data_IF_635266675511
#
_entry.id   IF_635266675511
#
_cell.length_a   1.000
_cell.length_b   1.000
_cell.length_c   1.000
_cell.angle_alpha   90.00
_cell.angle_beta   90.00
_cell.angle_gamma   90.00
#
_symmetry.space_group_name_H-M   'P 1'
#
loop_
_entity.id
_entity.type
_entity.pdbx_description
1 polymer ?
#
# COMPACT_ATOMS: atom_id res chain seq x y z
N UNK A 1 17.68 -3.23 10.88
CA UNK A 1 16.47 -3.69 9.72
C UNK A 1 16.15 -2.54 8.60
N UNK A 2 16.29 -2.62 7.51
CA UNK A 2 15.61 -1.05 6.77
C UNK A 2 14.28 -2.12 5.79
N UNK A 3 13.62 -1.12 6.14
CA UNK A 3 12.36 -0.90 5.55
C UNK A 3 11.97 0.05 4.45
N UNK A 4 11.05 -0.56 3.42
CA UNK A 4 10.72 0.57 2.03
C UNK A 4 9.42 0.42 2.47
N UNK A 5 8.62 1.54 2.25
CA UNK A 5 6.94 1.79 1.66
C UNK A 5 7.00 2.17 0.17
N UNK A 6 6.39 1.73 -0.45
CA UNK A 6 6.30 2.09 -1.87
C UNK A 6 4.70 1.83 -1.93
N UNK A 7 4.14 2.69 -3.07
CA UNK A 7 2.99 2.90 -3.54
C UNK A 7 2.46 4.68 -3.52
N UNK A 8 1.07 4.85 -3.42
CA UNK A 8 1.11 5.76 -3.85
C UNK A 8 0.38 6.93 -2.58
N UNK A 9 -0.61 7.75 -2.82
CA UNK A 9 -0.75 8.75 -2.17
C UNK A 9 -1.22 8.92 -0.32
N UNK A 10 -1.81 7.50 -0.04
CA UNK A 10 -1.96 6.75 0.84
C UNK A 10 -0.68 6.46 1.67
N UNK A 11 0.36 5.90 1.13
CA UNK A 11 1.93 5.36 1.23
C UNK A 11 2.47 6.98 1.31
N UNK A 12 2.35 7.88 0.51
CA UNK A 12 3.39 9.36 0.32
C UNK A 12 2.73 10.06 2.08
N UNK A 13 1.21 10.41 2.43
CA UNK A 13 0.77 10.37 3.21
C UNK A 13 1.65 12.11 3.47
N UNK A 14 1.33 13.05 2.55
CA UNK A 14 2.24 14.31 2.45
C UNK A 14 4.10 14.63 2.72
N UNK A 15 4.44 13.79 2.83
CA UNK A 15 5.77 13.88 3.04
C UNK A 15 6.39 14.95 2.14
N UNK A 16 7.47 15.30 2.70
CA UNK A 16 8.75 15.96 2.17
C UNK A 16 9.48 15.30 1.07
N UNK A 17 8.73 15.35 -0.44
CA UNK A 17 9.95 14.61 -1.35
C UNK A 17 11.18 15.20 -1.26
N UNK A 18 11.61 16.22 -1.20
CA UNK A 18 13.01 16.83 -0.90
C UNK A 18 13.85 16.39 0.03
N UNK A 19 13.00 15.89 0.95
CA UNK A 19 13.83 14.87 2.26
C UNK A 19 13.72 13.56 2.68
N UNK A 20 14.72 12.80 2.18
CA UNK A 20 14.78 11.66 1.90
C UNK A 20 14.06 11.09 2.99
N UNK A 21 14.68 11.48 4.52
CA UNK A 21 13.75 11.02 5.89
C UNK A 21 12.97 11.45 6.58
N UNK A 22 12.04 11.87 5.83
CA UNK A 22 10.68 12.55 5.69
C UNK A 22 9.47 11.52 5.45
N UNK A 23 8.43 10.84 6.51
CA UNK A 23 7.90 9.90 6.55
C UNK A 23 6.34 10.53 6.34
N UNK A 24 6.07 11.65 5.90
CA UNK A 24 5.23 11.94 6.14
C UNK A 24 4.07 12.10 7.28
N UNK A 25 2.88 12.51 7.42
CA UNK A 25 1.61 12.40 8.17
C UNK A 25 0.86 11.40 8.40
N UNK A 26 1.23 10.34 7.75
CA UNK A 26 0.20 9.28 7.00
C UNK A 26 1.05 7.99 8.01
N UNK A 27 0.24 6.46 7.07
CA UNK A 27 0.37 5.48 8.10
C UNK A 27 1.65 4.88 8.50
N UNK A 28 2.62 5.49 7.34
CA UNK A 28 4.49 5.28 7.73
C UNK A 28 4.45 5.75 8.68
N UNK A 29 5.02 7.17 9.37
CA UNK A 29 5.12 7.37 10.66
C UNK A 29 4.70 6.67 11.46
N UNK A 30 3.29 6.69 11.60
CA UNK A 30 2.72 5.79 12.57
C UNK A 30 3.25 4.76 12.86
N UNK A 31 3.82 3.81 11.63
CA UNK A 31 4.16 2.86 11.80
C UNK A 31 5.33 2.47 12.43
N UNK A 32 6.43 3.82 12.02
CA UNK A 32 7.89 4.17 12.71
C UNK A 32 8.11 4.26 13.90
N UNK A 33 7.09 5.34 14.65
CA UNK A 33 6.65 5.38 15.39
C UNK A 33 6.34 4.19 16.56
N UNK A 34 5.96 3.41 16.01
CA UNK A 34 4.80 2.44 17.01
C UNK A 34 6.08 1.21 17.08
N UNK A 35 6.95 0.78 15.74
CA UNK A 35 7.89 0.07 15.61
C UNK A 35 8.97 0.12 16.68
N UNK A 36 9.33 1.17 16.63
CA UNK A 36 10.66 1.83 17.55
C UNK A 36 10.30 1.67 18.88
N UNK A 37 9.24 1.96 19.47
CA UNK A 37 8.49 1.36 20.89
C UNK A 37 8.50 -0.16 20.97
N UNK A 38 8.13 -0.93 20.30
CA UNK A 38 7.81 -2.30 20.55
C UNK A 38 9.31 -2.85 20.75
N UNK A 39 10.45 -2.37 19.66
CA UNK A 39 11.26 -3.19 19.40
C UNK A 39 12.55 -2.71 19.73
N UNK A 40 12.92 -2.30 20.68
CA UNK A 40 13.72 -1.22 21.42
C UNK A 40 15.28 -1.63 21.06
N UNK A 41 15.50 -2.92 21.30
CA UNK A 41 16.90 -3.43 21.15
C UNK A 41 17.03 -3.56 19.09
N UNK A 42 16.03 -3.37 18.86
CA UNK A 42 16.36 -3.30 17.14
C UNK A 42 16.82 -1.87 16.46
N UNK A 43 17.60 -1.71 15.84
CA UNK A 43 17.63 -0.44 14.87
C UNK A 43 16.75 -0.41 13.25
N UNK A 44 16.06 0.16 13.10
CA UNK A 44 15.28 0.24 11.93
C UNK A 44 15.33 1.85 11.17
N UNK A 45 15.41 1.73 10.06
CA UNK A 45 15.62 2.65 8.88
C UNK A 45 14.58 2.06 7.90
N UNK A 46 13.75 3.49 8.22
CA UNK A 46 12.13 3.19 7.53
C UNK A 46 12.24 4.42 6.19
N UNK A 47 12.27 3.99 5.12
CA UNK A 47 11.83 4.64 4.22
C UNK A 47 10.81 5.00 3.26
N UNK A 48 9.93 6.14 3.19
CA UNK A 48 9.15 6.39 2.53
C UNK A 48 9.50 6.47 1.02
N UNK A 49 8.76 5.68 0.31
CA UNK A 49 8.83 6.32 -1.52
C UNK A 49 7.24 6.58 -2.13
N UNK A 50 6.34 6.51 -1.34
CA UNK A 50 4.83 6.88 -1.83
C UNK A 50 4.67 8.10 -2.57
N UNK A 51 4.01 7.85 -3.71
CA UNK A 51 4.05 8.90 -4.64
C UNK A 51 2.81 9.48 -4.84
N UNK A 52 1.98 10.76 -4.44
CA UNK A 52 0.30 10.80 -4.97
C UNK A 52 0.14 10.74 -6.45
N UNK A 53 -1.61 9.68 -6.53
CA UNK A 53 -1.99 9.50 -7.94
C UNK A 53 -0.99 8.13 -8.44
N UNK A 54 0.26 7.70 -8.06
CA UNK A 54 1.12 6.75 -8.45
C UNK A 54 -0.08 5.42 -8.92
N UNK A 55 0.12 4.83 -10.33
CA UNK A 55 -0.55 3.75 -10.56
C UNK A 55 0.44 2.63 -10.77
N UNK A 56 0.32 1.26 -10.75
CA UNK A 56 1.10 0.33 -11.11
C UNK A 56 2.71 0.19 -12.16
N UNK A 57 1.84 1.18 -12.99
CA UNK A 57 3.13 1.35 -13.80
C UNK A 57 4.03 2.51 -13.49
N UNK A 58 3.66 3.17 -13.07
CA UNK A 58 4.67 4.80 -12.63
C UNK A 58 5.42 4.19 -11.18
N UNK A 59 4.70 2.85 -10.12
CA UNK A 59 5.99 2.51 -9.56
C UNK A 59 6.74 1.87 -10.51
N UNK A 60 6.25 0.81 -11.15
CA UNK A 60 7.18 0.45 -12.11
C UNK A 60 8.32 0.70 -12.61
N UNK A 61 7.82 2.06 -12.84
CA UNK A 61 9.19 3.07 -13.74
C UNK A 61 10.50 3.36 -12.92
N UNK A 62 9.90 3.59 -11.40
CA UNK A 62 10.92 4.20 -10.58
C UNK A 62 11.30 2.90 -9.46
N UNK A 63 11.16 1.66 -9.92
CA UNK A 63 11.34 0.91 -8.87
C UNK A 63 12.73 0.72 -8.44
N UNK A 64 13.81 0.31 -9.46
CA UNK A 64 14.80 0.43 -9.48
C UNK A 64 15.57 1.65 -8.63
N UNK A 65 15.19 3.04 -9.04
CA UNK A 65 15.46 4.06 -7.86
C UNK A 65 15.22 3.63 -6.46
N UNK A 66 14.19 3.71 -5.87
CA UNK A 66 12.96 4.07 -4.52
C UNK A 66 13.16 2.55 -4.06
N UNK A 67 13.26 1.52 -4.26
CA UNK A 67 13.14 0.25 -3.98
C UNK A 67 14.42 -0.68 -4.12
N UNK A 68 14.85 -1.01 -5.22
CA UNK A 68 15.92 -2.29 -5.11
C UNK A 68 17.69 -1.66 -4.87
N UNK A 69 18.01 -0.32 -5.63
CA UNK A 69 19.11 -0.17 -4.48
C UNK A 69 19.01 0.56 -3.54
N UNK A 70 18.12 0.82 -2.57
CA UNK A 70 18.04 0.86 -1.59
C UNK A 70 18.29 -0.50 -0.58
N UNK A 71 18.25 -2.07 -1.34
CA UNK A 71 18.79 -3.29 -1.15
C UNK A 71 18.23 -3.33 0.71
N UNK A 72 16.91 -2.59 0.93
CA UNK A 72 15.87 -2.95 1.85
C UNK A 72 15.83 -4.57 2.54
N UNK A 73 15.86 -4.52 3.54
CA UNK A 73 15.15 -5.98 4.17
C UNK A 73 13.47 -6.24 3.51
N UNK A 74 12.99 -5.52 4.05
CA UNK A 74 11.25 -5.49 3.70
C UNK A 74 11.62 -4.33 2.61
N UNK A 75 10.68 -4.77 1.89
CA UNK A 75 9.49 -3.74 1.01
C UNK A 75 8.00 -3.96 1.73
N UNK A 76 7.64 -2.88 1.42
CA UNK A 76 5.93 -2.98 1.84
C UNK A 76 5.23 -1.83 0.33
N UNK A 77 4.31 -3.00 -0.41
CA UNK A 77 4.07 -2.08 -1.12
C UNK A 77 2.07 -2.09 -0.72
N UNK A 78 1.78 -1.01 -0.97
CA UNK A 78 0.09 -0.69 -1.35
C UNK A 78 -0.39 0.25 -1.90
N UNK A 79 -0.75 -0.24 -3.03
CA UNK A 79 -1.02 0.38 -4.70
C UNK A 79 -2.33 -0.36 -5.12
N UNK A 80 -2.80 0.67 -6.35
CA UNK A 80 -3.48 -0.43 -7.39
C UNK A 80 -5.50 0.53 -7.12
N UNK A 81 -5.37 1.45 -5.80
CA UNK A 81 -6.85 1.89 -6.19
C UNK A 81 -6.60 3.06 -7.17
N UNK A 82 -5.80 3.77 -8.15
CA UNK A 82 -5.27 4.74 -9.14
C UNK A 82 -5.86 4.15 -10.07
N UNK A 83 -5.29 2.58 -10.62
CA UNK A 83 -5.32 2.07 -11.44
C UNK A 83 -7.10 1.74 -12.00
N UNK A 84 -7.64 1.95 -11.09
CA UNK A 84 -9.35 1.78 -11.41
C UNK A 84 -10.62 2.88 -11.16
N UNK A 85 -9.53 3.83 -10.07
CA UNK A 85 -10.06 5.45 -10.05
C UNK A 85 -10.19 6.44 -11.76
N UNK A 86 -8.74 5.77 -12.04
CA UNK A 86 -8.22 7.29 -12.81
C UNK A 86 -9.04 6.48 -14.62
N UNK A 87 -9.11 5.11 -14.89
CA UNK A 87 -9.75 4.06 -15.95
C UNK A 87 -10.99 4.49 -16.21
N UNK A 88 -11.43 5.21 -14.99
CA UNK A 88 -13.10 5.71 -14.63
C UNK A 88 -13.24 7.12 -15.95
N UNK A 89 -11.62 7.62 -16.12
CA UNK A 89 -11.86 8.69 -16.79
C UNK A 89 -13.00 8.70 -18.13
N UNK A 90 -13.47 10.04 -18.93
CA UNK A 90 -14.31 9.27 -20.13
C UNK A 90 -13.42 8.49 -21.58
N UNK A 91 -12.93 7.17 -21.68
CA UNK A 91 -12.60 6.95 -22.88
C UNK A 91 -11.97 6.07 -22.51
N UNK A 92 -11.32 5.62 -21.13
CA UNK A 92 -10.41 4.55 -20.76
C UNK A 92 -11.28 3.25 -20.05
N UNK A 93 -11.01 1.84 -20.06
CA UNK A 93 -11.74 0.97 -19.30
C UNK A 93 -10.66 0.14 -18.59
N UNK A 94 -11.08 -0.23 -17.24
CA UNK A 94 -9.64 -0.81 -16.54
C UNK A 94 -9.63 -2.43 -17.07
N UNK A 95 -8.73 -2.57 -17.47
CA UNK A 95 -8.04 -4.18 -17.56
C UNK A 95 -6.90 -4.59 -16.73
N UNK A 96 -8.07 -5.73 -16.24
CA UNK A 96 -7.66 -6.62 -15.35
C UNK A 96 -6.37 -7.31 -15.59
N UNK A 97 -5.72 -7.60 -16.48
CA UNK A 97 -4.76 -8.47 -17.16
C UNK A 97 -4.10 -7.50 -17.47
N UNK A 98 -3.62 -6.64 -18.26
CA UNK A 98 -2.74 -5.66 -18.16
C UNK A 98 -2.50 -5.06 -16.60
N UNK A 99 -3.02 -4.61 -16.04
CA UNK A 99 -2.82 -4.12 -14.54
C UNK A 99 -2.12 -5.54 -13.69
N UNK A 100 -2.67 -7.08 -14.02
CA UNK A 100 -1.97 -8.02 -13.32
C UNK A 100 -0.62 -8.09 -13.66
N UNK A 101 -0.24 -8.23 -14.62
CA UNK A 101 0.70 -8.40 -15.35
C UNK A 101 2.07 -7.70 -14.98
N UNK A 102 1.44 -5.81 -15.06
CA UNK A 102 2.66 -4.90 -14.28
C UNK A 102 2.57 -5.11 -12.69
N UNK A 103 1.11 -5.54 -12.25
CA UNK A 103 1.84 -6.02 -10.68
C UNK A 103 2.26 -7.06 -10.41
N UNK A 104 2.06 -8.28 -11.13
CA UNK A 104 3.01 -9.26 -11.17
C UNK A 104 4.48 -8.64 -11.30
N UNK A 105 4.97 -8.32 -12.40
CA UNK A 105 6.13 -7.48 -12.35
C UNK A 105 7.22 -6.73 -11.43
N UNK A 106 5.94 -6.08 -10.82
CA UNK A 106 6.89 -5.06 -9.85
C UNK A 106 7.14 -6.17 -8.67
N UNK A 107 6.33 -7.20 -7.91
CA UNK A 107 6.06 -7.95 -7.31
C UNK A 107 7.48 -8.88 -7.27
N UNK A 108 7.45 -9.83 -8.55
CA UNK A 108 8.80 -10.33 -9.03
C UNK A 108 10.31 -9.68 -8.74
N UNK A 109 9.98 -7.99 -9.06
CA UNK A 109 11.45 -7.45 -9.14
C UNK A 109 11.47 -7.16 -7.94
N UNK A 110 10.85 -6.93 -7.24
CA UNK A 110 11.15 -7.18 -5.54
C UNK A 110 11.88 -8.20 -4.61
N UNK A 111 10.92 -9.06 -4.96
CA UNK A 111 11.24 -10.52 -4.60
C UNK A 111 12.98 -11.06 -5.13
N UNK A 112 13.59 -10.75 -6.18
CA UNK A 112 14.58 -10.79 -7.15
C UNK A 112 15.77 -10.15 -6.63
N UNK A 113 15.34 -8.71 -6.05
CA UNK A 113 16.15 -7.56 -4.86
C UNK A 113 16.31 -8.28 -3.95
N UNK A 114 16.03 -9.35 -3.79
CA UNK A 114 16.17 -10.11 -1.95
C UNK A 114 15.39 -9.73 -1.20
N UNK A 115 14.65 -8.41 -1.14
CA UNK A 115 13.48 -7.97 0.04
C UNK A 115 12.78 -9.19 0.42
N UNK A 116 12.45 -9.48 1.63
CA UNK A 116 10.80 -9.94 2.24
C UNK A 116 9.68 -8.51 1.61
N UNK A 117 8.70 -9.23 1.23
CA UNK A 117 7.75 -8.57 0.61
C UNK A 117 6.36 -8.79 1.61
N UNK A 118 5.91 -7.47 1.67
CA UNK A 118 4.64 -7.55 2.30
C UNK A 118 3.54 -6.64 1.41
N UNK A 119 2.66 -7.75 1.16
CA UNK A 119 1.17 -6.90 0.22
C UNK A 119 0.23 -6.27 1.08
N UNK A 120 0.35 -4.72 1.22
CA UNK A 120 -1.00 -4.71 1.89
C UNK A 120 -2.20 -4.10 0.29
N UNK A 121 -3.11 -4.90 0.77
CA UNK A 121 -4.05 -5.12 -0.94
C UNK A 121 -4.49 -3.37 -0.85
N UNK A 122 -4.76 -2.99 -1.61
CA UNK A 122 -5.56 -1.77 -1.84
C UNK A 122 -6.94 -1.90 -1.35
N UNK A 123 -7.40 -0.67 -0.54
CA UNK A 123 -9.06 -0.88 -0.64
C UNK A 123 -9.57 0.10 -1.06
N UNK A 124 -10.91 0.48 -1.19
CA UNK A 124 -12.11 1.05 -1.30
C UNK A 124 -13.02 1.32 -0.80
N UNK A 125 -13.59 2.18 0.30
CA UNK A 125 -15.14 2.22 0.83
C UNK A 125 -16.16 2.79 0.06
N UNK A 126 -17.55 2.30 0.19
CA UNK A 126 -18.81 2.05 -0.30
C UNK A 126 -19.28 3.48 -0.47
N UNK A 127 -18.63 4.54 -0.43
CA UNK A 127 -19.17 5.96 -0.62
C UNK A 127 -19.99 5.92 -2.07
N UNK A 128 -21.21 7.15 -2.37
CA UNK A 128 -22.13 7.15 -3.08
C UNK A 128 -21.22 7.02 -4.48
N UNK A 129 -20.01 8.38 -4.46
CA UNK A 129 -19.85 8.17 -5.71
C UNK A 129 -18.46 7.22 -6.13
N UNK A 130 -18.07 6.32 -5.21
CA UNK A 130 -17.19 5.31 -5.59
C UNK A 130 -17.73 3.47 -5.68
N UNK A 131 -18.93 3.77 -5.27
CA UNK A 131 -19.91 2.47 -5.72
C UNK A 131 -19.49 1.78 -7.23
N UNK A 132 -19.40 2.83 -7.98
CA UNK A 132 -19.45 2.14 -9.76
C UNK A 132 -18.14 1.88 -10.21
N UNK A 133 -17.12 1.82 -9.13
CA UNK A 133 -15.73 1.53 -9.21
C UNK A 133 -15.58 0.22 -8.86
N UNK A 134 -16.67 -0.54 -7.80
CA UNK A 134 -16.28 -1.63 -7.37
C UNK A 134 -16.47 -3.03 -8.17
N UNK A 135 -17.43 -2.54 -9.37
CA UNK A 135 -16.98 -3.71 -10.06
C UNK A 135 -15.33 -3.93 -10.44
N UNK A 136 -15.13 -3.05 -11.16
CA UNK A 136 -13.41 -3.14 -11.59
C UNK A 136 -12.39 -3.22 -10.37
N UNK A 137 -12.45 -2.45 -9.17
CA UNK A 137 -11.67 -2.90 -8.25
C UNK A 137 -11.61 -4.18 -7.81
N UNK A 138 -12.94 -4.80 -7.66
CA UNK A 138 -13.33 -6.12 -7.47
C UNK A 138 -11.96 -6.93 -8.69
N UNK A 139 -12.34 -7.17 -9.60
CA UNK A 139 -11.21 -7.59 -10.71
C UNK A 139 -10.20 -7.37 -9.91
N UNK A 140 -9.57 -6.07 -10.14
CA UNK A 140 -8.22 -6.08 -9.85
C UNK A 140 -8.00 -6.11 -8.52
N UNK A 141 -8.62 -6.06 -7.00
CA UNK A 141 -8.26 -6.99 -5.36
C UNK A 141 -8.64 -8.44 -6.11
N UNK A 142 -8.90 -8.87 -7.21
CA UNK A 142 -8.88 -10.66 -6.73
C UNK A 142 -7.40 -10.86 -7.87
N UNK A 143 -6.90 -10.17 -8.62
CA UNK A 143 -5.62 -10.33 -9.10
C UNK A 143 -4.56 -9.59 -8.12
N UNK A 144 -4.43 -8.66 -7.36
CA UNK A 144 -3.42 -8.67 -5.97
C UNK A 144 -3.63 -9.12 -5.10
N UNK A 145 -4.67 -10.32 -4.85
CA UNK A 145 -4.58 -11.47 -3.88
C UNK A 145 -4.30 -12.70 -4.09
N UNK A 146 -4.36 -13.37 -5.39
CA UNK A 146 -3.80 -14.11 -6.08
C UNK A 146 -2.27 -14.13 -6.43
N UNK A 147 -1.80 -12.84 -6.65
CA UNK A 147 -0.06 -12.48 -6.97
C UNK A 147 0.49 -13.11 -5.12
N UNK A 148 -0.28 -11.81 -4.27
CA UNK A 148 0.05 -12.07 -3.13
C UNK A 148 0.28 -13.49 -2.60
N UNK A 149 -0.47 -14.11 -2.94
CA UNK A 149 -0.34 -15.78 -2.46
C UNK A 149 1.12 -16.32 -2.89
N UNK A 150 1.33 -15.98 -4.33
CA UNK A 150 2.65 -16.66 -4.72
C UNK A 150 3.98 -15.38 -4.65
N UNK A 151 4.07 -14.95 -4.43
CA UNK A 151 4.91 -13.73 -4.01
C UNK A 151 5.34 -13.06 -2.71
N UNK A 152 4.43 -12.57 -2.11
CA UNK A 152 4.29 -11.82 -0.76
C UNK A 152 4.97 -12.89 0.37
N UNK A 153 5.52 -12.10 1.11
CA UNK A 153 6.19 -13.40 2.21
C UNK A 153 4.77 -12.69 3.39
N UNK A 154 4.34 -11.97 3.06
CA UNK A 154 3.39 -11.70 3.70
C UNK A 154 2.25 -10.50 3.46
N UNK A 155 0.69 -11.16 3.75
CA UNK A 155 -0.15 -10.45 3.09
C UNK A 155 -1.13 -8.96 3.94
N UNK A 156 -1.95 -8.36 4.04
CA UNK A 156 -2.66 -7.90 4.65
C UNK A 156 -3.75 -6.94 4.05
N UNK A 157 -4.72 -8.00 4.73
CA UNK A 157 -6.34 -7.91 3.58
C UNK A 157 -6.82 -6.66 4.20
N UNK A 158 -6.34 -5.50 3.79
CA UNK A 158 -7.27 -4.10 4.11
C UNK A 158 -8.66 -3.95 3.28
N UNK A 159 -9.07 -3.90 2.59
CA UNK A 159 -10.44 -4.11 2.01
C UNK A 159 -11.45 -4.69 2.94
N UNK A 160 -10.85 -5.89 3.13
CA UNK A 160 -11.94 -7.12 4.00
C UNK A 160 -11.50 -6.65 5.81
N UNK A 161 -10.67 -5.65 6.39
CA UNK A 161 -10.25 -5.34 7.27
C UNK A 161 -11.26 -4.19 7.44
N UNK A 162 -11.40 -3.20 6.58
CA UNK A 162 -11.86 -1.83 6.90
C UNK A 162 -13.40 -2.08 6.28
N UNK A 163 -14.01 -3.35 5.54
CA UNK A 163 -15.35 -3.61 5.22
C UNK A 163 -15.70 -3.90 6.47
N UNK A 164 -15.15 -4.84 7.48
CA UNK A 164 -15.44 -5.30 8.48
C UNK A 164 -15.43 -3.84 9.73
N UNK A 165 -14.46 -3.56 10.02
CA UNK A 165 -14.69 -2.21 11.23
C UNK A 165 -15.65 -1.11 10.89
N UNK A 166 -15.91 -0.76 9.48
CA UNK A 166 -16.78 0.43 9.22
C UNK A 166 -18.38 -0.22 9.27
N UNK A 167 -18.39 -1.37 9.50
CA UNK A 167 -19.67 -1.77 9.84
C UNK A 167 -20.65 -0.90 11.19
N UNK A 168 -19.43 -0.73 12.13
CA UNK A 168 -19.97 -0.90 13.32
C UNK A 168 -19.76 0.89 13.61
N UNK A 169 -18.57 1.59 12.88
CA UNK A 169 -17.92 2.97 13.19
C UNK A 169 -18.64 3.84 11.98
N UNK A 170 -19.02 3.58 11.20
CA UNK A 170 -19.43 4.24 9.57
C UNK A 170 -18.07 4.32 8.82
N UNK A 171 -18.48 4.82 7.60
CA UNK A 171 -17.16 4.63 6.99
C UNK A 171 -16.29 5.75 7.14
N UNK A 172 -17.52 7.22 7.39
CA UNK A 172 -16.65 8.43 7.18
C UNK A 172 -15.85 8.84 8.99
N UNK A 173 -15.80 7.65 9.96
CA UNK A 173 -14.55 7.28 10.98
C UNK A 173 -13.37 6.92 10.18
N UNK A 174 -13.44 6.06 9.15
CA UNK A 174 -12.35 5.61 8.26
C UNK A 174 -11.47 6.61 6.83
N UNK A 175 -12.63 6.88 6.35
CA UNK A 175 -12.67 7.98 4.94
C UNK A 175 -13.54 8.98 4.92
N UNK A 176 -13.12 9.61 4.21
CA UNK A 176 -14.57 11.01 4.10
C UNK A 176 -15.18 10.83 2.48
N UNK A 177 -13.61 10.59 1.66
CA UNK A 177 -13.97 10.40 0.00
C UNK A 177 -14.32 9.49 -0.62
N UNK A 178 -13.53 8.24 0.74
CA UNK A 178 -13.54 6.37 0.21
C UNK A 178 -12.29 6.10 -0.31
N UNK A 179 -11.16 6.84 0.21
CA UNK A 179 -9.63 6.75 -1.01
C UNK A 179 -8.79 7.20 0.31
N UNK A 180 -8.67 8.42 0.44
CA UNK A 180 -7.98 8.75 1.55
C UNK A 180 -8.76 9.03 3.12
N UNK A 181 -7.82 8.15 3.38
CA UNK A 181 -7.98 7.51 5.27
C UNK A 181 -7.78 8.59 6.48
N UNK A 182 -8.44 8.62 6.94
CA UNK A 182 -8.15 9.40 8.58
C UNK A 182 -7.48 8.91 9.37
N UNK A 183 -6.48 9.82 10.31
CA UNK A 183 -5.69 9.00 11.24
C UNK A 183 -6.13 7.80 12.15
N UNK A 184 -6.97 7.36 11.95
CA UNK A 184 -7.60 6.25 13.04
C UNK A 184 -7.63 5.30 11.85
N UNK A 185 -7.43 4.97 10.66
CA UNK A 185 -7.98 4.22 9.45
C UNK A 185 -5.66 4.30 9.32
N UNK A 186 -5.07 5.18 9.53
CA UNK A 186 -3.72 5.13 9.13
C UNK A 186 -3.13 4.38 10.37
N UNK A 187 -3.68 4.30 11.73
CA UNK A 187 -3.26 3.96 12.64
C UNK A 187 -3.29 2.15 12.57
N UNK A 188 -4.72 2.15 11.64
CA UNK A 188 -4.96 0.49 11.75
C UNK A 188 -4.15 -0.15 10.84
N UNK A 189 -3.82 0.90 9.72
CA UNK A 189 -3.07 0.18 8.77
C UNK A 189 -1.88 -0.35 9.39
N UNK A 190 -1.26 0.70 9.77
CA UNK A 190 0.18 0.65 10.66
C UNK A 190 0.10 -0.81 11.22
N UNK A 191 -0.79 -1.18 12.91
CA UNK A 191 -0.96 -1.72 13.16
C UNK A 191 -1.07 -3.16 12.86
N UNK A 192 -1.60 -3.15 11.59
CA UNK A 192 -1.25 -4.78 10.94
C UNK A 192 -0.20 -5.03 9.49
N UNK A 193 0.22 -4.20 9.76
CA UNK A 193 1.87 -4.32 8.74
C UNK A 193 2.80 -4.31 9.93
N UNK A 194 2.54 -4.03 10.72
CA UNK A 194 3.40 -4.53 12.20
C UNK A 194 3.59 -5.57 12.73
N UNK A 195 2.25 -5.74 13.02
CA UNK A 195 1.30 -7.43 13.23
C UNK A 195 2.33 -8.50 12.27
N UNK A 196 2.48 -8.24 10.62
CA UNK A 196 2.81 -9.11 9.67
C UNK A 196 4.45 -8.80 9.71
N UNK A 197 4.71 -7.77 10.08
CA UNK A 197 6.42 -7.67 10.35
C UNK A 197 7.22 -8.40 11.30
N UNK A 198 6.52 -8.66 11.91
CA UNK A 198 6.72 -9.25 13.59
C UNK A 198 7.32 -10.65 13.31
N UNK A 199 7.25 -11.31 12.21
CA UNK A 199 7.72 -12.68 11.74
C UNK A 199 8.85 -12.75 11.04
N UNK A 200 9.17 -11.26 11.00
CA UNK A 200 10.39 -11.10 10.24
C UNK A 200 11.73 -10.72 11.09
N UNK A 201 11.32 -10.24 12.27
CA UNK A 201 12.24 -10.19 13.35
C UNK A 201 12.68 -10.87 13.98
#
# INVERSE_FOLDING_TARGET
>A
MKIVFVGDSITEGMRNKNDPADLGEGFVEIFYNKLRNLYEDTSFTVLNRGVGGDRIADISARLDADVLSERADVAVLLAGVNDVVRACEPGEKFDAETFGAAYEDVLRRIKEGGAKLIVAEPFLFAVPDKKRFRRDFDAMLAKVRDLAVRYADAHVALDEIFAGVSQNAGIAAYSADGVHVTHRACRLIADNIIKKLAAFL
#
